data_IF_122351383540
#
_entry.id   IF_122351383540
#
_cell.length_a   1.000
_cell.length_b   1.000
_cell.length_c   1.000
_cell.angle_alpha   90.00
_cell.angle_beta   90.00
_cell.angle_gamma   90.00
#
_symmetry.space_group_name_H-M   'P 1'
#
loop_
_entity.id
_entity.type
_entity.pdbx_description
1 polymer ?
#
# COMPACT_ATOMS: atom_id res chain seq x y z
N UNK A 1 -6.32 -3.42 24.79
CA UNK A 1 -5.89 -3.77 24.03
C UNK A 1 -4.59 -4.77 24.06
N UNK A 2 -4.11 -5.77 23.14
CA UNK A 2 -3.23 -6.52 23.74
C UNK A 2 -1.71 -6.00 23.85
N UNK A 3 -1.57 -5.09 22.88
CA UNK A 3 -0.27 -4.24 22.98
C UNK A 3 0.06 -3.36 23.75
N UNK A 4 -0.70 -2.52 24.35
CA UNK A 4 -0.33 -1.91 25.72
C UNK A 4 -0.19 -2.75 26.94
N UNK A 5 -1.52 -3.95 27.61
CA UNK A 5 -0.73 -4.69 28.35
C UNK A 5 0.30 -5.47 28.16
N UNK A 6 0.75 -5.44 27.36
CA UNK A 6 2.53 -6.11 27.10
C UNK A 6 3.45 -5.20 26.66
N UNK A 7 3.34 -3.46 27.06
CA UNK A 7 3.96 -2.77 27.67
C UNK A 7 4.50 -1.95 26.65
N UNK A 8 3.82 -2.56 25.71
CA UNK A 8 4.36 -1.79 24.41
C UNK A 8 3.61 -0.36 24.27
N UNK A 9 4.05 0.82 24.26
CA UNK A 9 3.56 1.97 24.47
C UNK A 9 3.84 2.69 23.01
N UNK A 10 4.51 2.59 22.42
CA UNK A 10 4.49 3.35 21.10
C UNK A 10 4.54 2.23 19.61
N UNK A 11 4.21 1.68 19.12
CA UNK A 11 3.63 0.93 17.92
C UNK A 11 3.79 1.45 16.83
N UNK A 12 4.83 1.19 15.63
CA UNK A 12 5.00 1.55 14.36
C UNK A 12 4.66 0.53 13.55
N UNK A 13 4.00 0.86 12.48
CA UNK A 13 3.66 0.38 11.39
C UNK A 13 4.61 0.08 10.12
N UNK A 14 5.56 -0.81 9.79
CA UNK A 14 5.86 -1.27 8.07
C UNK A 14 5.35 -1.75 7.22
N UNK A 15 5.62 -1.48 6.37
CA UNK A 15 5.38 -2.21 5.16
C UNK A 15 5.24 -2.46 3.87
N UNK A 16 5.82 -3.07 2.97
CA UNK A 16 5.87 -2.52 1.48
C UNK A 16 4.73 -3.37 0.76
N UNK A 17 4.08 -2.98 -0.70
CA UNK A 17 3.39 -2.87 -1.71
C UNK A 17 2.09 -3.62 -0.87
N UNK A 18 1.34 -4.55 -0.60
CA UNK A 18 0.45 -5.14 0.11
C UNK A 18 0.25 -4.69 1.64
N UNK A 19 1.51 -4.75 2.38
CA UNK A 19 1.66 -4.64 3.25
C UNK A 19 1.78 -3.11 4.31
N UNK A 20 1.90 -2.18 2.81
CA UNK A 20 1.85 -0.91 2.99
C UNK A 20 0.37 -0.47 2.79
N UNK A 21 0.04 -1.02 2.06
CA UNK A 21 -1.80 -0.63 1.82
C UNK A 21 -2.33 -1.19 3.52
N UNK A 22 -1.92 -2.16 4.37
CA UNK A 22 -2.54 -2.92 5.31
C UNK A 22 -2.16 -1.84 6.47
N UNK A 23 -0.94 -1.23 6.30
CA UNK A 23 -0.08 -0.42 7.03
C UNK A 23 -0.80 0.61 7.68
N UNK A 24 -1.04 1.46 6.41
CA UNK A 24 -2.37 2.72 5.98
C UNK A 24 -3.26 2.43 6.77
N UNK A 25 -4.16 1.35 6.22
CA UNK A 25 -5.30 1.10 6.52
C UNK A 25 -5.92 0.57 7.95
N UNK A 26 -4.41 0.01 8.63
CA UNK A 26 -4.80 -0.58 10.25
C UNK A 26 -4.74 1.04 10.99
N UNK A 27 -3.69 1.36 10.65
CA UNK A 27 -3.55 3.02 10.90
C UNK A 27 -4.13 4.09 10.93
N UNK A 28 -5.36 4.07 9.83
CA UNK A 28 -6.28 4.55 10.00
C UNK A 28 -7.60 4.05 10.90
N UNK A 29 -7.73 2.94 11.03
CA UNK A 29 -8.80 1.67 11.40
C UNK A 29 -8.15 1.61 13.66
N UNK A 30 -7.03 1.83 13.89
CA UNK A 30 -6.53 2.15 15.02
C UNK A 30 -5.53 3.47 15.80
N UNK A 31 -6.55 4.32 15.82
CA UNK A 31 -5.96 5.59 15.92
C UNK A 31 -5.76 5.76 17.95
N UNK A 32 -4.84 5.99 17.96
CA UNK A 32 -4.00 6.25 19.46
C UNK A 32 -3.40 4.94 19.53
N UNK A 33 -3.24 3.46 18.92
CA UNK A 33 -2.29 2.65 18.99
C UNK A 33 -1.26 2.39 18.25
N UNK A 34 -1.52 3.02 16.80
CA UNK A 34 -0.42 2.90 16.08
C UNK A 34 -0.12 4.68 15.95
N UNK A 35 1.05 4.14 16.54
CA UNK A 35 2.27 5.87 16.78
C UNK A 35 3.17 6.11 15.29
N UNK A 36 3.52 4.97 14.14
CA UNK A 36 3.37 5.78 13.11
C UNK A 36 3.70 4.71 12.06
N UNK A 37 3.59 5.32 10.64
CA UNK A 37 3.23 4.53 9.47
C UNK A 37 4.56 4.53 8.53
N UNK A 38 5.04 3.08 7.69
CA UNK A 38 6.60 3.42 7.09
C UNK A 38 5.47 2.92 6.38
N UNK A 39 5.09 3.35 4.83
CA UNK A 39 4.27 2.52 4.07
C UNK A 39 4.99 2.54 2.18
N UNK A 40 5.87 1.51 2.01
CA UNK A 40 6.82 1.34 0.80
C UNK A 40 6.35 0.86 -0.16
N UNK A 41 6.21 1.40 -1.58
CA UNK A 41 5.57 1.26 -2.61
C UNK A 41 3.81 1.34 -2.31
N UNK A 42 3.14 2.43 -1.76
CA UNK A 42 2.07 2.32 -1.13
C UNK A 42 0.73 2.47 -1.80
N UNK A 43 -0.28 2.38 -1.87
CA UNK A 43 -1.62 2.50 -2.02
C UNK A 43 -2.72 3.17 -1.90
N UNK A 44 -3.14 4.23 -2.60
CA UNK A 44 -3.91 5.53 -1.62
C UNK A 44 -5.77 4.53 -1.28
N UNK A 45 -5.99 3.40 -1.69
CA UNK A 45 -7.24 2.75 -1.64
C UNK A 45 -6.95 1.30 -0.97
N UNK A 46 -8.19 0.70 -0.56
CA UNK A 46 -7.91 -0.55 -0.32
C UNK A 46 -8.25 -1.35 -1.92
N UNK A 47 -7.77 -2.70 -1.67
CA UNK A 47 -7.91 -3.13 -3.09
C UNK A 47 -8.79 -4.41 -2.87
N UNK A 48 -9.46 -4.77 -4.64
CA UNK A 48 -10.14 -6.26 -4.09
C UNK A 48 -8.96 -7.69 -3.90
N UNK A 49 -9.52 -8.69 -3.11
CA UNK A 49 -8.77 -9.81 -2.87
C UNK A 49 -8.29 -10.57 -3.73
N UNK A 50 -6.90 -10.99 -3.80
CA UNK A 50 -6.76 -12.13 -4.59
C UNK A 50 -6.28 -13.67 -4.26
N UNK A 51 -6.54 -14.58 -4.46
CA UNK A 51 -5.82 -16.05 -4.12
C UNK A 51 -5.00 -16.46 -5.03
N UNK A 52 -4.04 -16.78 -4.34
CA UNK A 52 -3.17 -17.65 -5.03
C UNK A 52 -3.44 -19.42 -4.82
N UNK A 53 -3.87 -20.08 -4.30
CA UNK A 53 -4.50 -21.07 -3.58
C UNK A 53 -4.15 -22.18 -4.77
N UNK A 54 -5.01 -21.87 -6.38
CA UNK A 54 -5.14 -22.12 -7.32
C UNK A 54 -5.10 -21.40 -8.71
N UNK A 55 -3.82 -20.62 -8.71
CA UNK A 55 -3.14 -19.47 -9.35
C UNK A 55 -3.81 -18.31 -9.29
N UNK A 56 -3.25 -17.79 -9.59
CA UNK A 56 -3.93 -16.44 -9.43
C UNK A 56 -5.15 -15.95 -9.72
N UNK A 57 -6.40 -15.36 -8.82
CA UNK A 57 -7.75 -15.46 -9.20
C UNK A 57 -8.05 -13.95 -8.27
N UNK A 58 -8.66 -13.69 -9.17
CA UNK A 58 -9.37 -12.63 -8.17
C UNK A 58 -10.48 -12.85 -7.55
N UNK A 59 -10.72 -12.60 -6.37
CA UNK A 59 -11.56 -12.91 -5.27
C UNK A 59 -12.74 -11.83 -5.16
N UNK A 60 -14.38 -12.35 -5.15
CA UNK A 60 -14.98 -11.67 -4.12
C UNK A 60 -14.96 -10.89 -3.44
N UNK A 61 -14.59 -9.76 -2.85
CA UNK A 61 -14.63 -9.19 -1.18
C UNK A 61 -13.12 -8.06 -1.38
N UNK A 62 -13.21 -8.13 -0.32
CA UNK A 62 -12.15 -6.80 -0.06
C UNK A 62 -10.51 -8.28 0.02
N UNK A 63 -9.21 -7.19 0.69
CA UNK A 63 -8.16 -8.05 0.85
C UNK A 63 -7.99 -7.75 2.66
N UNK A 64 -8.77 -7.25 3.22
CA UNK A 64 -8.87 -6.96 4.27
C UNK A 64 -10.41 -7.05 5.00
N UNK A 65 -10.59 -7.54 6.13
CA UNK A 65 -11.25 -7.38 7.00
C UNK A 65 -10.93 -6.96 8.75
N UNK A 66 -11.86 -6.11 9.33
CA UNK A 66 -11.58 -5.76 10.06
C UNK A 66 -12.72 -5.90 11.16
N UNK A 67 -12.89 -6.47 12.38
CA UNK A 67 -13.91 -7.11 13.23
C UNK A 67 -14.79 -7.74 12.50
N UNK A 68 -14.33 -8.58 11.57
CA UNK A 68 -15.03 -9.91 11.21
C UNK A 68 -16.07 -9.02 9.89
N UNK A 69 -16.01 -7.88 9.93
CA UNK A 69 -16.43 -7.61 8.61
C UNK A 69 -15.65 -6.82 6.97
N UNK A 70 -16.11 -7.19 5.99
CA UNK A 70 -14.80 -6.45 5.47
C UNK A 70 -14.36 -5.04 5.11
N UNK A 71 -13.25 -4.73 4.96
CA UNK A 71 -12.57 -2.97 5.09
C UNK A 71 -13.03 -2.70 3.58
N UNK A 72 -14.08 -1.45 3.32
CA UNK A 72 -14.59 -1.18 2.19
C UNK A 72 -13.46 -1.00 0.99
N UNK A 73 -13.55 -1.43 -0.53
CA UNK A 73 -12.86 -1.84 -1.31
C UNK A 73 -13.32 -1.40 -2.35
N UNK A 74 -11.88 -0.70 -3.51
CA UNK A 74 -12.31 -0.80 -4.99
C UNK A 74 -11.87 -1.78 -5.92
N UNK A 75 -13.26 -2.54 -6.40
CA UNK A 75 -12.94 -3.63 -7.17
C UNK A 75 -12.23 -3.66 -8.16
N UNK A 76 -11.65 -4.40 -9.38
CA UNK A 76 -10.74 -3.72 -10.28
C UNK A 76 -11.58 -3.99 -11.55
N UNK A 77 -13.11 -4.11 -11.40
CA UNK A 77 -14.16 -3.97 -12.26
C UNK A 77 -13.86 -5.19 -13.61
N UNK A 78 -13.47 -6.34 -13.20
CA UNK A 78 -12.95 -7.23 -13.86
C UNK A 78 -13.50 -8.78 -13.66
N UNK A 79 -14.19 -9.32 -14.06
CA UNK A 79 -15.01 -10.82 -13.94
C UNK A 79 -13.66 -12.11 -13.57
N UNK A 80 -12.70 -11.62 -14.03
CA UNK A 80 -11.20 -12.87 -14.19
C UNK A 80 -10.45 -11.60 -13.94
N UNK A 81 -9.27 -12.51 -13.93
CA UNK A 81 -8.05 -12.23 -13.36
C UNK A 81 -7.05 -12.06 -14.88
N UNK A 82 -6.64 -11.22 -15.89
CA UNK A 82 -6.22 -11.15 -17.20
C UNK A 82 -4.97 -12.21 -17.01
N UNK A 83 -4.47 -13.12 -16.37
CA UNK A 83 -3.23 -13.85 -17.04
C UNK A 83 -2.91 -13.34 -18.20
N UNK A 84 -2.75 -13.52 -19.22
CA UNK A 84 -2.49 -13.94 -20.46
C UNK A 84 -2.33 -12.51 -21.27
N UNK A 85 -2.88 -11.03 -20.21
CA UNK A 85 -2.62 -9.95 -20.61
C UNK A 85 -1.37 -9.62 -19.70
N UNK A 86 -1.16 -9.85 -18.42
CA UNK A 86 -0.07 -9.79 -17.48
C UNK A 86 0.86 -10.42 -17.98
N UNK A 87 1.19 -11.67 -18.26
CA UNK A 87 2.49 -12.69 -18.54
C UNK A 87 2.82 -11.79 -20.11
N UNK A 88 1.96 -11.38 -20.82
CA UNK A 88 2.29 -10.41 -22.08
C UNK A 88 3.07 -9.75 -21.55
N UNK A 89 2.07 -8.85 -21.36
CA UNK A 89 3.22 -7.40 -20.54
C UNK A 89 4.50 -7.69 -19.89
N UNK A 90 4.57 -8.77 -18.84
CA UNK A 90 5.74 -8.77 -18.13
C UNK A 90 6.88 -9.63 -19.12
N UNK A 91 6.87 -10.38 -19.66
CA UNK A 91 7.49 -10.81 -21.28
C UNK A 91 8.36 -9.49 -22.04
N UNK A 92 7.52 -8.91 -22.03
CA UNK A 92 7.87 -7.48 -22.80
C UNK A 92 8.52 -5.96 -21.69
N UNK A 93 8.25 -6.88 -20.80
CA UNK A 93 9.14 -5.87 -19.76
C UNK A 93 10.30 -6.20 -19.10
N UNK A 94 10.19 -7.45 -19.30
CA UNK A 94 11.18 -8.81 -18.73
C UNK A 94 11.40 -8.17 -17.05
N UNK A 95 10.12 -8.25 -16.86
CA UNK A 95 10.01 -7.71 -14.96
C UNK A 95 8.18 -8.36 -14.65
N UNK A 96 7.92 -8.62 -13.60
CA UNK A 96 6.41 -8.86 -13.52
C UNK A 96 5.77 -7.64 -13.15
N UNK A 97 4.22 -6.77 -14.43
CA UNK A 97 3.98 -5.82 -14.35
C UNK A 97 2.55 -5.84 -14.33
N UNK A 98 2.04 -4.72 -13.64
CA UNK A 98 0.91 -4.76 -13.31
C UNK A 98 -0.27 -3.44 -13.23
N UNK A 99 0.97 -2.72 -13.19
CA UNK A 99 -0.06 -1.51 -12.95
C UNK A 99 -1.17 -1.01 -13.93
N UNK A 100 -1.10 -0.92 -15.14
CA UNK A 100 -2.61 -1.07 -15.86
C UNK A 100 -3.90 -1.73 -15.06
N UNK A 101 -3.81 -2.63 -14.10
CA UNK A 101 -4.79 -3.00 -13.54
C UNK A 101 -5.24 -2.36 -12.19
N UNK A 102 -3.83 -1.41 -11.92
CA UNK A 102 -4.05 -0.38 -10.84
C UNK A 102 -4.46 1.32 -10.99
N UNK A 103 -3.57 1.36 -11.85
CA UNK A 103 -4.31 2.90 -12.44
C UNK A 103 -5.87 3.34 -12.40
N UNK A 104 -6.85 2.51 -12.67
CA UNK A 104 -8.06 3.17 -12.20
C UNK A 104 -8.15 3.17 -10.77
N UNK A 105 -7.96 2.11 -10.07
CA UNK A 105 -7.89 2.00 -8.67
C UNK A 105 -7.52 3.59 -7.85
N UNK A 106 -6.12 3.58 -8.44
CA UNK A 106 -5.99 5.01 -7.85
C UNK A 106 -6.60 6.13 -8.30
N UNK A 107 -6.60 6.43 -10.05
CA UNK A 107 -6.88 7.48 -10.23
C UNK A 107 -8.57 7.84 -9.72
N UNK A 108 -9.44 6.70 -9.71
CA UNK A 108 -11.24 6.50 -9.51
C UNK A 108 -11.77 5.70 -8.54
N UNK A 109 -10.88 5.41 -7.88
CA UNK A 109 -10.88 4.63 -6.04
C UNK A 109 -12.81 4.46 -5.44
N UNK A 110 -13.14 3.87 -5.13
CA UNK A 110 -14.27 3.66 -4.58
C UNK A 110 -14.27 4.93 -3.68
N UNK A 111 -15.37 5.88 -3.09
CA UNK A 111 -15.20 6.78 -2.01
C UNK A 111 -14.49 6.54 -0.54
N UNK A 112 -15.94 5.01 -0.13
CA UNK A 112 -15.62 4.14 0.96
C UNK A 112 -13.97 3.54 1.24
N UNK A 113 -13.57 3.54 0.17
CA UNK A 113 -12.79 2.19 0.10
C UNK A 113 -11.50 3.19 -0.27
N UNK A 114 -10.80 4.42 -0.03
CA UNK A 114 -10.17 5.47 0.19
C UNK A 114 -9.78 5.01 1.35
N UNK A 115 -8.10 4.97 1.68
CA UNK A 115 -7.55 4.75 3.11
C UNK A 115 -7.90 6.45 3.21
N UNK A 116 -8.26 6.06 4.60
CA UNK A 116 -8.56 7.44 5.40
C UNK A 116 -7.17 7.61 6.37
N UNK A 117 -5.88 8.14 5.72
CA UNK A 117 -4.90 8.63 5.93
C UNK A 117 -5.02 9.18 6.94
N UNK A 118 -5.45 10.39 6.82
CA UNK A 118 -5.77 11.46 7.93
C UNK A 118 -6.49 11.31 9.05
N UNK A 119 -6.42 10.03 9.58
CA UNK A 119 -6.83 9.50 10.83
C UNK A 119 -5.84 9.08 11.71
N UNK A 120 -4.71 8.46 10.76
CA UNK A 120 -3.68 8.42 11.92
C UNK A 120 -2.88 9.11 12.76
N UNK A 121 -2.51 8.85 13.70
CA UNK A 121 -2.42 9.49 14.26
C UNK A 121 -0.70 9.96 15.19
N UNK A 122 -0.16 9.89 14.02
CA UNK A 122 1.77 9.92 14.09
C UNK A 122 2.33 10.01 12.49
N UNK A 123 3.58 9.96 12.87
CA UNK A 123 4.06 10.72 11.74
C UNK A 123 4.19 9.42 10.41
N UNK A 124 4.19 9.86 9.06
CA UNK A 124 3.45 9.02 8.20
C UNK A 124 4.89 9.22 7.18
N UNK A 125 5.75 8.07 6.67
CA UNK A 125 6.68 8.34 5.68
C UNK A 125 6.24 7.04 4.44
N UNK A 126 6.30 7.85 3.35
CA UNK A 126 5.52 6.95 1.71
C UNK A 126 6.98 6.87 1.23
N UNK A 127 7.28 6.28 0.41
CA UNK A 127 8.28 5.60 -0.23
C UNK A 127 8.13 5.27 -1.70
N UNK A 128 7.89 5.54 -2.68
CA UNK A 128 7.98 5.01 -3.83
C UNK A 128 8.77 5.50 -5.04
N UNK A 129 8.31 4.68 -6.35
CA UNK A 129 9.34 4.93 -7.18
C UNK A 129 9.14 5.25 -8.48
N UNK A 130 8.85 5.93 -9.22
CA UNK A 130 8.45 6.16 -10.88
C UNK A 130 9.36 4.62 -11.83
N UNK A 131 9.74 4.02 -11.42
CA UNK A 131 9.65 2.75 -12.30
C UNK A 131 8.88 1.67 -11.72
N UNK A 132 8.24 2.11 -10.69
CA UNK A 132 7.37 0.77 -10.01
C UNK A 132 6.55 0.21 -11.28
N UNK A 133 6.46 -0.89 -11.67
CA UNK A 133 5.95 -1.70 -12.83
C UNK A 133 4.89 -2.32 -12.52
N UNK A 134 5.01 -3.05 -11.11
CA UNK A 134 3.65 -3.50 -10.17
C UNK A 134 2.45 -2.92 -10.06
N UNK A 135 2.36 -1.45 -9.42
CA UNK A 135 1.54 -0.22 -9.72
C UNK A 135 1.67 0.67 -9.44
N UNK A 136 0.78 1.79 -9.62
CA UNK A 136 1.58 2.74 -9.76
C UNK A 136 1.71 3.64 -8.10
N UNK A 137 2.77 3.16 -8.05
CA UNK A 137 3.01 3.96 -6.38
C UNK A 137 3.12 4.87 -6.24
N UNK A 138 3.69 6.01 -7.14
CA UNK A 138 4.02 7.41 -7.32
C UNK A 138 2.78 8.13 -7.38
N UNK A 139 1.90 7.58 -8.49
CA UNK A 139 0.38 7.91 -8.13
C UNK A 139 -0.09 7.98 -7.02
N UNK A 140 -0.60 6.99 -6.20
CA UNK A 140 -0.96 6.52 -4.57
C UNK A 140 -0.42 7.47 -4.02
N UNK A 141 0.90 7.47 -3.30
CA UNK A 141 1.55 8.22 -2.52
C UNK A 141 0.62 9.60 -2.90
N UNK A 142 0.77 10.28 -3.81
CA UNK A 142 0.44 11.62 -4.38
C UNK A 142 -0.67 11.92 -3.65
N UNK A 143 -1.57 10.91 -3.91
CA UNK A 143 -3.16 10.67 -3.73
C UNK A 143 -3.23 10.72 -2.28
N UNK A 144 -3.01 10.49 -1.33
CA UNK A 144 -2.26 10.33 0.10
C UNK A 144 -1.82 11.65 0.50
N UNK A 145 -0.57 12.30 -0.07
CA UNK A 145 -0.52 13.26 0.44
C UNK A 145 -0.96 14.50 0.15
N UNK A 146 -1.84 14.34 -1.24
CA UNK A 146 -3.15 15.36 -1.32
C UNK A 146 -4.20 15.37 -0.50
N UNK A 147 -4.64 14.33 0.17
CA UNK A 147 -5.39 13.97 1.36
C UNK A 147 -5.33 14.27 2.43
N UNK A 148 -4.36 14.51 2.77
CA UNK A 148 -3.45 15.02 4.32
C UNK A 148 -3.66 16.08 4.47
N UNK A 149 -2.83 17.19 3.18
CA UNK A 149 -3.00 18.35 2.95
C UNK A 149 -4.43 19.12 3.25
N UNK A 150 -4.75 18.47 2.32
CA UNK A 150 -6.84 18.78 2.45
C UNK A 150 -7.50 18.40 3.90
N UNK A 151 -6.85 17.67 4.46
CA UNK A 151 -7.75 17.50 6.01
C UNK A 151 -6.76 18.29 6.66
N UNK A 152 -5.83 18.93 6.40
CA UNK A 152 -4.69 19.70 7.81
C UNK A 152 -4.42 18.43 8.85
N UNK A 153 -3.40 17.36 8.28
CA UNK A 153 -2.60 16.45 8.53
C UNK A 153 -1.61 17.13 9.75
N UNK A 154 -1.82 16.81 11.36
CA UNK A 154 -1.03 17.66 12.26
C UNK A 154 0.14 17.07 12.60
N UNK A 155 0.60 15.75 12.22
CA UNK A 155 1.82 15.10 12.32
C UNK A 155 2.41 15.36 11.19
N UNK A 156 4.31 14.88 11.04
CA UNK A 156 4.92 15.08 10.45
C UNK A 156 4.56 13.98 8.77
N UNK A 157 4.40 14.59 8.20
CA UNK A 157 4.23 13.03 6.67
C UNK A 157 5.64 13.91 5.33
N UNK A 158 6.39 13.15 5.02
CA UNK A 158 7.14 12.49 4.28
C UNK A 158 6.84 12.02 2.79
N UNK A 159 6.79 12.11 1.78
CA UNK A 159 6.81 11.51 0.85
C UNK A 159 8.58 11.50 -0.15
N UNK A 160 9.49 10.21 0.05
CA UNK A 160 10.48 10.12 -0.95
C UNK A 160 10.02 9.46 -2.24
N UNK A 161 10.27 9.92 -3.11
CA UNK A 161 9.77 9.38 -4.55
C UNK A 161 10.95 9.27 -5.60
N UNK A 162 11.92 8.43 -5.27
CA UNK A 162 13.03 8.03 -6.26
C UNK A 162 12.51 7.59 -8.02
N UNK A 163 13.49 8.00 -8.36
CA UNK A 163 13.48 8.13 -10.19
C UNK A 163 13.55 6.64 -10.71
N UNK A 164 14.62 5.86 -9.94
CA UNK A 164 14.87 4.95 -10.03
C UNK A 164 14.73 3.83 -8.47
N UNK A 165 14.31 2.69 -9.17
CA UNK A 165 13.77 1.48 -7.75
C UNK A 165 13.06 1.01 -8.62
N UNK A 166 12.76 -0.55 -8.49
CA UNK A 166 11.58 -1.69 -8.60
C UNK A 166 11.06 -1.17 -7.56
N UNK A 167 9.35 -2.18 -7.61
CA UNK A 167 8.12 -2.17 -6.56
C UNK A 167 8.78 -1.86 -5.05
N UNK A 168 10.16 -3.50 -5.14
CA UNK A 168 10.85 -3.88 -3.67
C UNK A 168 12.12 -3.08 -3.27
N UNK A 169 11.49 -1.90 -2.36
CA UNK A 169 12.19 -0.97 -1.41
C UNK A 169 12.67 -1.90 -0.44
N UNK A 170 13.82 -3.11 -0.29
CA UNK A 170 13.91 -3.33 1.26
C UNK A 170 14.87 -3.35 1.46
N UNK A 171 15.10 -2.72 2.86
CA UNK A 171 16.80 -2.94 3.96
C UNK A 171 17.20 -4.12 3.23
N UNK A 172 18.59 -3.64 2.95
CA UNK A 172 19.46 -5.08 2.54
C UNK A 172 21.11 -4.36 3.25
N UNK A 173 20.94 -5.37 4.09
CA UNK A 173 22.41 -5.72 4.98
C UNK A 173 23.39 -5.93 3.78
N UNK A 174 24.18 -5.22 3.40
CA UNK A 174 25.01 -5.51 2.34
C UNK A 174 26.33 -5.43 3.50
N UNK A 175 26.64 -6.88 4.07
CA UNK A 175 27.97 -7.21 4.61
C UNK A 175 29.40 -6.31 4.39
N UNK A 176 29.37 -6.44 3.16
CA UNK A 176 30.22 -5.75 2.24
C UNK A 176 30.85 -4.87 2.17
N UNK A 177 29.64 -3.41 2.94
CA UNK A 177 29.63 -1.96 3.25
C UNK A 177 30.60 -1.66 4.58
N UNK A 178 31.07 -2.67 5.24
CA UNK A 178 32.22 -1.98 6.31
C UNK A 178 33.38 -2.42 6.46
N UNK A 179 34.05 -2.12 4.27
CA UNK A 179 35.11 -1.80 4.02
C UNK A 179 35.30 -0.97 3.24
N UNK A 180 35.07 -0.03 3.53
CA UNK A 180 35.34 1.60 3.07
C UNK A 180 35.52 2.35 4.10
#
# INVERSE_FOLDING_TARGET
MRLHSMGYEKVGLWGISKGAELALTAGSLLPGLVNAVIAVAPMNTVCQGFSKQKGVTLMPGSTWSFHGGEVPYTGFGLDRFPLAQVLSKSLKARELTMDDLYIPLVKNPAPAAIIRAERITGPILLISSKMDTMWPSEAAAEQIMKRLREHGFLFFCQHLNYDCGGHLFVPMEIRLARAF
#
